data_IF_880943832889
#
_entry.id   IF_880943832889
#
_cell.length_a   1.000
_cell.length_b   1.000
_cell.length_c   1.000
_cell.angle_alpha   90.00
_cell.angle_beta   90.00
_cell.angle_gamma   90.00
#
_symmetry.space_group_name_H-M   'P 1'
#
loop_
_entity.id
_entity.type
_entity.pdbx_description
1 polymer ?
#
# COMPACT_ATOMS: atom_id res chain seq x y z
N UNK A 1 -18.01 38.98 9.43
CA UNK A 1 -16.63 38.48 9.72
C UNK A 1 -16.87 36.63 9.79
N UNK A 2 -17.00 35.84 8.82
CA UNK A 2 -17.44 34.21 8.79
C UNK A 2 -15.99 33.97 9.61
N UNK A 3 -16.42 33.44 10.43
CA UNK A 3 -15.13 32.40 11.42
C UNK A 3 -15.25 31.28 11.35
N UNK A 4 -13.67 31.08 10.74
CA UNK A 4 -13.47 29.62 11.20
C UNK A 4 -14.29 28.50 11.74
N UNK A 5 -15.47 28.64 12.91
CA UNK A 5 -16.68 27.39 12.92
C UNK A 5 -17.39 27.77 11.38
N UNK A 6 -17.54 28.33 11.00
CA UNK A 6 -18.72 28.74 9.69
C UNK A 6 -17.63 28.17 8.78
N UNK A 7 -16.92 27.91 8.52
CA UNK A 7 -16.23 27.42 7.34
C UNK A 7 -15.89 25.58 8.56
N UNK A 8 -15.98 25.37 9.13
CA UNK A 8 -15.73 24.15 9.46
C UNK A 8 -17.49 23.43 9.41
N UNK A 9 -18.35 23.84 9.96
CA UNK A 9 -19.57 23.38 9.43
C UNK A 9 -20.12 23.60 8.33
N UNK A 10 -19.47 24.69 7.41
CA UNK A 10 -19.58 24.00 5.94
C UNK A 10 -19.24 23.17 5.18
N UNK A 11 -17.86 23.16 5.87
CA UNK A 11 -17.25 22.34 4.98
C UNK A 11 -17.71 20.63 5.02
N UNK A 12 -17.65 20.84 6.39
CA UNK A 12 -18.48 19.09 7.76
C UNK A 12 -17.12 18.19 7.18
N UNK A 13 -17.49 16.38 7.19
CA UNK A 13 -16.94 15.96 7.21
C UNK A 13 -15.95 15.62 5.03
N UNK A 14 -15.23 15.83 5.27
CA UNK A 14 -14.65 15.69 4.02
C UNK A 14 -13.81 13.77 3.55
N UNK A 15 -13.86 13.13 4.45
CA UNK A 15 -13.51 12.09 4.88
C UNK A 15 -14.72 10.68 4.16
N UNK A 16 -14.72 10.33 3.29
CA UNK A 16 -15.61 9.33 2.47
C UNK A 16 -16.31 8.15 3.79
N UNK A 17 -17.22 7.40 4.07
CA UNK A 17 -17.38 6.52 5.30
C UNK A 17 -16.99 5.29 4.98
N UNK A 18 -16.19 4.58 6.03
CA UNK A 18 -15.36 3.40 6.69
C UNK A 18 -16.01 2.24 5.88
N UNK A 19 -17.38 2.19 5.79
CA UNK A 19 -17.93 0.99 5.17
C UNK A 19 -17.89 0.03 5.85
N UNK A 20 -18.38 -1.32 5.66
CA UNK A 20 -17.49 -2.30 6.41
C UNK A 20 -16.46 -2.89 6.74
N UNK A 21 -16.29 -3.45 7.48
CA UNK A 21 -14.96 -4.31 7.58
C UNK A 21 -14.30 -5.33 6.74
N UNK A 22 -13.76 -4.83 5.85
CA UNK A 22 -13.09 -6.19 4.84
C UNK A 22 -12.66 -7.72 5.86
N UNK A 23 -13.20 -8.64 4.63
CA UNK A 23 -12.64 -9.85 5.52
C UNK A 23 -10.73 -9.93 5.22
N UNK A 24 -10.28 -10.69 6.26
CA UNK A 24 -9.24 -10.83 6.86
C UNK A 24 -8.25 -11.28 5.55
N UNK A 25 -7.24 -10.41 4.84
CA UNK A 25 -6.83 -10.87 3.58
C UNK A 25 -5.60 -12.20 3.77
N UNK A 26 -5.23 -11.75 5.09
CA UNK A 26 -4.14 -12.77 5.66
C UNK A 26 -4.57 -13.04 7.49
N UNK A 27 -3.98 -14.15 7.76
CA UNK A 27 -3.77 -13.98 9.51
C UNK A 27 -2.57 -13.35 9.30
N UNK A 28 -2.80 -12.09 10.03
CA UNK A 28 -1.95 -11.27 10.21
C UNK A 28 -1.19 -11.52 10.98
N UNK A 29 0.64 -12.27 11.01
CA UNK A 29 1.50 -12.36 11.45
C UNK A 29 1.35 -11.92 12.68
N UNK A 30 1.62 -12.85 13.94
CA UNK A 30 1.23 -12.54 15.33
C UNK A 30 2.26 -11.34 15.55
N UNK A 31 1.87 -10.24 15.93
CA UNK A 31 2.14 -8.95 16.20
C UNK A 31 1.83 -7.46 15.06
N UNK A 32 1.16 -7.89 14.24
CA UNK A 32 0.83 -6.96 13.40
C UNK A 32 -0.50 -6.91 12.76
N UNK A 33 -0.86 -6.19 14.19
CA UNK A 33 -2.89 -5.61 14.00
C UNK A 33 -3.01 -4.62 14.62
N UNK A 34 -3.70 -3.59 14.22
CA UNK A 34 -4.17 -2.50 14.64
C UNK A 34 -3.48 -1.06 14.43
N UNK A 35 -2.14 -1.35 14.15
CA UNK A 35 -1.24 -0.24 13.59
C UNK A 35 -0.46 -1.08 12.74
N UNK A 36 0.19 -0.33 11.39
CA UNK A 36 0.65 -0.37 10.50
C UNK A 36 1.64 0.57 10.05
N UNK A 37 2.87 0.29 10.26
CA UNK A 37 3.94 1.42 9.50
C UNK A 37 4.42 0.74 8.01
N UNK A 38 3.30 1.16 7.02
CA UNK A 38 3.77 0.83 6.06
C UNK A 38 5.36 1.71 4.98
N UNK A 39 5.88 0.98 4.58
CA UNK A 39 7.29 1.66 3.52
C UNK A 39 6.60 1.36 2.09
N UNK A 40 6.60 2.13 1.40
CA UNK A 40 6.18 2.12 -0.04
C UNK A 40 7.40 1.58 -0.45
N UNK A 41 7.44 0.54 -1.61
CA UNK A 41 8.54 0.94 -2.91
C UNK A 41 8.27 0.73 -4.02
N UNK A 42 9.06 1.74 -4.75
CA UNK A 42 8.60 1.49 -6.63
C UNK A 42 9.56 0.23 -7.11
N UNK A 43 9.15 -0.49 -7.66
CA UNK A 43 10.34 -1.72 -8.17
C UNK A 43 10.23 -1.48 -9.87
N UNK A 44 9.64 -0.43 -10.19
CA UNK A 44 9.37 -0.37 -11.75
C UNK A 44 8.22 0.32 -12.10
N UNK A 45 7.53 0.89 -11.03
CA UNK A 45 6.55 1.62 -11.70
C UNK A 45 6.22 2.85 -12.94
N UNK A 46 5.49 2.90 -13.39
CA UNK A 46 4.36 4.43 -14.22
C UNK A 46 4.15 5.43 -13.29
N UNK A 47 4.18 5.28 -11.68
CA UNK A 47 3.25 6.73 -10.93
C UNK A 47 1.88 6.30 -10.95
N UNK A 48 1.85 5.64 -11.42
CA UNK A 48 -0.02 5.69 -11.47
C UNK A 48 -1.02 5.22 -10.05
N UNK A 49 -0.03 3.86 -10.00
CA UNK A 49 -0.25 3.41 -8.31
C UNK A 49 -0.02 4.24 -7.48
N UNK A 50 1.14 4.98 -7.49
CA UNK A 50 1.75 6.27 -6.32
C UNK A 50 0.61 7.21 -6.60
N UNK A 51 0.05 7.47 -7.39
CA UNK A 51 -1.17 8.95 -7.03
C UNK A 51 -2.26 8.41 -6.17
N UNK A 52 -2.58 6.55 -6.87
CA UNK A 52 -4.07 6.61 -5.36
C UNK A 52 -3.52 5.93 -4.53
N UNK A 53 -2.49 5.50 -4.31
CA UNK A 53 -1.77 5.83 -2.94
C UNK A 53 -1.61 7.10 -2.60
N UNK A 54 -1.15 8.02 -2.58
CA UNK A 54 -1.35 9.34 -2.62
C UNK A 54 -2.65 9.96 -1.84
N UNK A 55 -3.81 9.30 -2.95
CA UNK A 55 -5.32 9.48 -2.15
C UNK A 55 -5.60 8.87 -1.36
N UNK A 56 -5.52 7.23 -1.27
CA UNK A 56 -5.73 6.58 -0.01
C UNK A 56 -4.72 7.25 0.94
N UNK A 57 -3.94 7.53 1.05
CA UNK A 57 -3.77 8.45 2.75
C UNK A 57 -4.18 9.97 2.20
N UNK A 58 -4.28 10.73 1.59
CA UNK A 58 -5.21 11.77 1.52
C UNK A 58 -6.21 12.14 2.43
N UNK A 59 -6.82 13.51 2.54
CA UNK A 59 -8.14 13.43 3.33
C UNK A 59 -9.20 12.47 3.06
N UNK A 60 -9.10 12.58 1.62
CA UNK A 60 -10.93 12.23 1.49
C UNK A 60 -10.83 10.24 1.99
N UNK A 61 -10.17 9.57 1.87
CA UNK A 61 -9.78 8.47 2.15
C UNK A 61 -9.41 8.32 3.61
N UNK A 62 -8.42 8.93 3.74
CA UNK A 62 -7.71 8.69 5.23
C UNK A 62 -7.50 7.51 5.82
N UNK A 63 -6.61 6.46 4.99
CA UNK A 63 -6.04 5.16 5.82
C UNK A 63 -5.47 5.49 6.77
N UNK A 64 -5.28 6.59 7.36
CA UNK A 64 -4.63 6.80 8.73
C UNK A 64 -5.36 6.23 10.18
N UNK A 65 -6.68 7.10 9.83
CA UNK A 65 -7.82 6.52 10.91
C UNK A 65 -7.78 5.18 11.60
N UNK A 66 -7.30 4.10 10.10
CA UNK A 66 -7.54 2.72 10.31
C UNK A 66 -6.33 2.29 10.65
N UNK A 67 -5.60 3.05 11.24
CA UNK A 67 -3.94 2.96 11.74
C UNK A 67 -3.03 2.48 10.86
N UNK A 68 -3.22 2.77 9.33
CA UNK A 68 -2.07 2.48 8.39
C UNK A 68 -1.25 3.86 8.56
N UNK A 69 0.32 3.88 8.49
CA UNK A 69 0.57 5.03 8.00
C UNK A 69 1.93 4.71 7.17
N UNK A 70 2.07 5.91 6.54
CA UNK A 70 3.27 6.18 5.62
C UNK A 70 4.73 6.16 6.18
N UNK A 71 5.94 5.27 6.12
CA UNK A 71 7.19 5.42 7.07
C UNK A 71 8.18 5.56 5.79
N UNK A 72 9.20 6.88 6.05
CA UNK A 72 10.56 6.66 5.21
C UNK A 72 11.47 5.81 5.00
N UNK A 73 11.90 4.85 6.39
CA UNK A 73 12.57 3.96 6.48
C UNK A 73 12.01 2.33 6.62
N UNK A 74 12.34 1.55 5.71
CA UNK A 74 12.46 0.65 6.16
C UNK A 74 12.70 0.14 7.02
N UNK A 75 13.52 0.55 8.60
CA UNK A 75 13.68 -0.06 9.54
C UNK A 75 12.63 0.34 10.56
N UNK A 76 11.96 0.98 10.58
CA UNK A 76 10.33 2.12 11.10
C UNK A 76 9.37 1.11 10.39
N UNK A 77 9.35 0.69 9.45
CA UNK A 77 8.28 -0.72 8.54
C UNK A 77 7.97 -1.76 9.53
N UNK A 78 6.79 -2.25 9.28
CA UNK A 78 5.92 -3.97 9.59
C UNK A 78 5.38 -3.79 8.62
N UNK A 79 5.65 -3.16 7.49
CA UNK A 79 4.66 -3.58 5.86
C UNK A 79 5.40 -3.15 4.71
N UNK A 80 5.33 -3.67 3.73
CA UNK A 80 6.35 -3.13 2.36
C UNK A 80 5.18 -2.84 1.00
N UNK A 81 4.48 -1.82 0.71
CA UNK A 81 3.62 -1.60 -0.57
C UNK A 81 4.42 -1.67 -1.07
N UNK A 82 4.52 -2.83 -2.27
CA UNK A 82 5.34 -3.02 -3.19
C UNK A 82 4.76 -2.42 -4.85
N UNK A 83 5.17 -1.52 -5.25
CA UNK A 83 4.60 -1.18 -7.15
C UNK A 83 5.25 -1.88 -7.77
N UNK A 84 4.60 -1.68 -9.09
CA UNK A 84 5.44 -1.68 -10.39
C UNK A 84 5.67 -3.26 -10.60
N UNK A 85 6.13 -3.41 -11.91
CA UNK A 85 7.01 -4.65 -12.37
C UNK A 85 8.23 -4.53 -11.64
N UNK A 86 9.08 -5.46 -11.27
CA UNK A 86 10.36 -5.76 -10.79
C UNK A 86 11.74 -5.81 -11.74
N UNK A 87 12.13 -4.39 -12.17
CA UNK A 87 13.09 -4.04 -13.01
C UNK A 87 14.16 -4.96 -12.72
N UNK A 88 14.87 -5.42 -13.46
CA UNK A 88 16.76 -6.19 -13.13
C UNK A 88 17.50 -5.54 -12.18
N UNK A 89 17.28 -3.90 -12.18
CA UNK A 89 17.89 -3.24 -11.45
C UNK A 89 17.24 -3.01 -9.87
N UNK A 90 16.14 -3.34 -10.18
CA UNK A 90 14.97 -3.14 -8.69
C UNK A 90 15.15 -4.36 -7.88
N UNK A 91 15.13 -5.41 -8.27
CA UNK A 91 15.19 -6.68 -7.60
C UNK A 91 16.25 -6.87 -6.94
N UNK A 92 17.44 -6.47 -6.73
CA UNK A 92 18.22 -6.55 -5.53
C UNK A 92 17.99 -4.65 -4.56
N UNK A 93 17.97 -4.13 -5.08
CA UNK A 93 17.16 -3.09 -3.77
C UNK A 93 16.35 -3.47 -2.88
N UNK A 94 15.09 -4.08 -3.75
CA UNK A 94 13.62 -4.39 -2.85
C UNK A 94 14.02 -5.80 -2.05
N UNK A 95 15.38 -7.10 -2.24
CA UNK A 95 15.42 -7.77 -1.40
C UNK A 95 15.96 -7.04 -0.20
N UNK A 96 17.31 -6.19 -0.36
CA UNK A 96 17.64 -5.56 0.05
C UNK A 96 16.61 -4.33 1.68
N UNK A 97 15.84 -4.19 0.91
CA UNK A 97 14.94 -3.15 1.44
C UNK A 97 14.11 -4.68 3.00
N UNK A 98 13.83 -5.53 2.51
CA UNK A 98 13.08 -6.51 2.73
C UNK A 98 13.80 -7.10 4.01
N UNK A 99 15.05 -7.06 3.81
CA UNK A 99 16.05 -7.70 4.61
C UNK A 99 16.62 -6.36 5.96
N UNK A 100 16.00 -5.00 5.34
CA UNK A 100 16.01 -4.05 6.34
C UNK A 100 15.30 -4.16 7.19
N UNK A 101 13.53 -4.51 6.93
CA UNK A 101 12.88 -4.51 7.56
C UNK A 101 12.28 -5.67 8.79
N UNK A 102 12.07 -5.35 9.90
CA UNK A 102 12.01 -6.11 11.04
C UNK A 102 10.93 -7.19 10.67
N UNK A 103 11.37 -8.30 11.49
CA UNK A 103 9.81 -9.26 11.50
C UNK A 103 9.41 -9.04 13.36
N UNK A 104 7.98 -9.19 12.92
CA UNK A 104 6.85 -9.65 11.93
C UNK A 104 6.72 -8.72 10.81
N UNK A 105 6.60 -9.16 9.47
CA UNK A 105 6.39 -8.10 8.71
C UNK A 105 5.10 -8.58 7.87
N UNK A 106 4.53 -7.74 6.70
CA UNK A 106 3.99 -8.28 5.73
C UNK A 106 4.15 -7.47 4.36
N UNK A 107 4.26 -8.03 3.34
CA UNK A 107 4.37 -7.74 2.17
C UNK A 107 3.17 -7.49 0.80
N UNK A 108 3.06 -6.26 1.06
CA UNK A 108 1.80 -6.26 0.08
C UNK A 108 2.34 -5.92 -1.93
N UNK A 109 1.30 -6.74 -2.45
CA UNK A 109 2.17 -6.31 -4.16
C UNK A 109 0.73 -5.27 -4.86
N UNK A 110 0.85 -4.39 -4.95
CA UNK A 110 -0.06 -3.35 -5.46
C UNK A 110 0.16 -3.04 -7.19
N UNK A 111 -0.95 -3.38 -7.73
CA UNK A 111 -1.14 -3.10 -9.09
C UNK A 111 -0.73 -4.01 -10.18
N UNK A 112 -1.27 -4.27 -11.08
CA UNK A 112 -1.45 -5.26 -12.09
C UNK A 112 -0.43 -5.58 -12.11
N UNK A 113 0.89 -4.20 -12.45
CA UNK A 113 2.30 -4.35 -13.06
C UNK A 113 2.94 -5.45 -11.77
N UNK A 114 2.78 -5.39 -10.49
CA UNK A 114 3.20 -5.84 -9.39
C UNK A 114 3.09 -7.20 -9.22
N UNK A 115 1.52 -7.92 -9.81
CA UNK A 115 1.07 -9.10 -10.22
C UNK A 115 1.65 -9.80 -11.28
N UNK A 116 2.09 -9.15 -12.39
CA UNK A 116 2.42 -9.89 -13.64
C UNK A 116 1.20 -9.38 -14.55
N UNK A 117 0.26 -9.03 -14.55
CA UNK A 117 -0.64 -9.16 -15.07
C UNK A 117 -0.70 -7.91 -16.28
N UNK A 118 0.05 -6.89 -16.00
CA UNK A 118 0.08 -5.46 -17.14
C UNK A 118 0.64 -5.67 -18.37
N UNK A 119 1.23 -4.47 -19.24
CA UNK A 119 1.38 -4.77 -20.08
C UNK A 119 3.17 -4.90 -20.57
N UNK A 120 3.66 -4.82 -19.18
CA UNK A 120 4.59 -4.66 -19.24
C UNK A 120 5.28 -6.54 -18.74
N UNK A 121 4.51 -7.57 -18.79
CA UNK A 121 4.58 -8.56 -18.27
C UNK A 121 5.78 -9.30 -19.69
N UNK A 122 6.60 -9.79 -18.84
CA UNK A 122 7.90 -10.48 -19.97
C UNK A 122 8.17 -9.46 -20.42
N UNK A 123 8.77 -8.39 -20.21
CA UNK A 123 9.39 -7.50 -20.88
C UNK A 123 10.81 -7.33 -20.95
N UNK A 124 12.27 -7.37 -21.49
CA UNK A 124 13.14 -7.44 -21.46
C UNK A 124 13.86 -7.05 -19.92
N UNK A 125 13.76 -6.04 -19.59
CA UNK A 125 13.71 -4.98 -18.49
C UNK A 125 13.67 -6.04 -16.83
N UNK A 126 12.14 -6.57 -17.24
CA UNK A 126 11.60 -6.74 -16.28
C UNK A 126 11.97 -8.23 -15.76
N UNK A 127 11.74 -8.47 -14.50
CA UNK A 127 12.14 -9.55 -13.83
C UNK A 127 11.12 -11.22 -13.94
N UNK A 128 10.12 -10.26 -13.22
CA UNK A 128 9.01 -10.62 -13.18
C UNK A 128 7.80 -10.09 -11.96
N UNK A 129 6.83 -10.28 -11.42
CA UNK A 129 5.86 -10.03 -10.29
C UNK A 129 6.61 -9.83 -9.33
N UNK A 130 6.26 -9.01 -8.28
CA UNK A 130 6.77 -9.14 -6.97
C UNK A 130 6.91 -10.51 -6.27
N UNK A 131 5.98 -11.13 -6.29
CA UNK A 131 6.24 -12.55 -5.79
C UNK A 131 7.04 -13.22 -6.18
N UNK A 132 7.58 -13.22 -7.20
CA UNK A 132 8.61 -14.14 -8.11
C UNK A 132 10.08 -13.58 -6.95
N UNK A 133 10.09 -12.42 -6.67
CA UNK A 133 11.26 -11.81 -6.00
C UNK A 133 11.23 -12.01 -4.53
N UNK A 134 10.12 -11.25 -3.81
CA UNK A 134 10.26 -11.48 -2.52
C UNK A 134 8.57 -12.42 -2.00
N UNK A 135 8.78 -12.84 -1.19
CA UNK A 135 7.02 -13.56 -0.51
C UNK A 135 6.41 -12.25 -0.62
N UNK A 136 4.66 -12.44 -1.06
CA UNK A 136 4.09 -11.59 -1.01
C UNK A 136 2.87 -12.36 -0.11
N UNK A 137 2.38 -11.30 0.78
CA UNK A 137 1.27 -11.70 1.18
C UNK A 137 -0.29 -11.31 1.36
N UNK A 138 -0.31 -10.23 0.61
CA UNK A 138 -1.31 -9.39 0.08
C UNK A 138 -1.28 -8.93 -1.04
N UNK A 139 -2.34 -9.25 -2.01
CA UNK A 139 -2.03 -8.92 -3.62
C UNK A 139 -3.46 -7.92 -3.80
N UNK A 140 -3.40 -6.41 -4.39
CA UNK A 140 -4.15 -5.51 -4.77
C UNK A 140 -4.12 -5.94 -6.38
N UNK A 141 -5.22 -6.65 -7.02
CA UNK A 141 -5.38 -6.41 -8.43
C UNK A 141 -5.51 -4.65 -9.04
N UNK A 142 -5.21 -4.23 -9.88
CA UNK A 142 -5.99 -3.01 -10.47
C UNK A 142 -4.22 -2.53 -11.27
N UNK A 143 -5.32 -1.19 -12.01
CA UNK A 143 -4.61 -0.68 -13.15
C UNK A 143 -4.70 0.75 -13.45
N UNK A 144 -4.59 1.61 -12.31
CA UNK A 144 -4.02 1.27 -11.37
C UNK A 144 -5.29 1.00 -10.11
N UNK A 145 -5.12 0.63 -9.10
CA UNK A 145 -5.95 -0.38 -8.23
C UNK A 145 -6.73 1.54 -7.79
N UNK A 146 -8.13 1.17 -7.02
CA UNK A 146 -8.77 2.50 -6.55
C UNK A 146 -7.89 2.72 -5.02
N UNK A 147 -7.96 4.37 -4.48
CA UNK A 147 -7.95 4.74 -3.11
C UNK A 147 -8.76 3.67 -2.23
N UNK A 148 -10.11 3.11 -2.29
CA UNK A 148 -10.81 2.31 -1.39
C UNK A 148 -10.63 1.19 -1.76
N UNK A 149 -10.19 0.40 -2.79
CA UNK A 149 -9.55 -0.92 -2.63
C UNK A 149 -8.00 -1.19 -1.99
N UNK A 150 -6.93 0.10 -1.99
CA UNK A 150 -5.62 0.29 -1.11
C UNK A 150 -6.08 0.26 0.32
N UNK A 151 -7.11 0.88 0.61
CA UNK A 151 -7.61 1.05 1.86
C UNK A 151 -8.31 -0.05 2.37
N UNK A 152 -9.23 -0.78 1.64
CA UNK A 152 -9.79 -1.89 2.20
C UNK A 152 -8.61 -3.11 2.54
N UNK A 153 -7.54 -3.26 1.45
CA UNK A 153 -6.72 -4.01 1.56
C UNK A 153 -6.26 -3.73 2.79
N UNK A 154 -5.64 -2.16 2.99
CA UNK A 154 -4.63 -2.36 4.41
C UNK A 154 -5.09 -2.80 5.51
N UNK A 155 -6.88 -2.37 5.40
CA UNK A 155 -8.28 -2.83 6.31
C UNK A 155 -7.82 -4.25 7.01
N UNK A 156 -7.39 -4.61 6.01
CA UNK A 156 -7.77 -6.14 6.07
C UNK A 156 -6.18 -6.89 6.41
N UNK A 157 -5.63 -5.74 6.64
CA UNK A 157 -4.13 -5.94 7.95
C UNK A 157 -4.35 -5.44 8.83
N UNK A 158 -4.73 -4.42 9.31
CA UNK A 158 -5.10 -3.27 10.47
C UNK A 158 -6.35 -3.84 11.47
N UNK A 159 -7.01 -4.95 10.85
CA UNK A 159 -8.70 -5.06 11.24
C UNK A 159 -9.31 -4.10 11.98
N UNK A 160 -9.11 -2.79 11.27
CA UNK A 160 -10.14 -1.99 11.37
C UNK A 160 -10.99 -0.91 10.70
#
# INVERSE_FOLDING_TARGET
MRGWIAKIARVGRVTEAAGDLPPAAVDAPTGVAGTLQVRHVDAGSCNGCEVEISGAFGPVYDAERFGARLVASPRHADALLVTGVVTRNMAQPLRNTLEATPAPRVVIACGDCALNRGIFANAHGVVGAVGEVVPVDVEIPGCPPTPTQIVAALRSVTQR
#
